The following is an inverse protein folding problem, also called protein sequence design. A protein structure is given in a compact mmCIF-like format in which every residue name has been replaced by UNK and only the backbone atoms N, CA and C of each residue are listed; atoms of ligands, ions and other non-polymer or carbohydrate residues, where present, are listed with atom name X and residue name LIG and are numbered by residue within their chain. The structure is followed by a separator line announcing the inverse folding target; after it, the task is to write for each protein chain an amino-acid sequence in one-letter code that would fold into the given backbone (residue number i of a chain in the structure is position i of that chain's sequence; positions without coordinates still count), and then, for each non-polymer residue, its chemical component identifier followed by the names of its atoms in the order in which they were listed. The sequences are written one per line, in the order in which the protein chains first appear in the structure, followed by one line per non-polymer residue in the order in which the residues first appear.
data_IF_925110109830
#
_entry.id   IF_925110109830
#
_cell.length_a   1.000
_cell.length_b   1.000
_cell.length_c   1.000
_cell.angle_alpha   90.00
_cell.angle_beta   90.00
_cell.angle_gamma   90.00
#
_symmetry.space_group_name_H-M   'P 1'
#
loop_
_entity.id
_entity.type
_entity.pdbx_description
1 polymer ?
#
# COMPACT_ATOMS: atom_id res chain seq x y z
N UNK A 1 -7.66 -12.45 13.09
CA UNK A 1 -7.10 -11.50 14.43
C UNK A 1 -7.97 -10.05 14.29
N UNK A 2 -7.44 -9.54 14.97
CA UNK A 2 -8.41 -8.02 13.50
C UNK A 2 -7.23 -7.48 13.06
N UNK A 3 -7.53 -7.65 11.87
CA UNK A 3 -6.68 -6.81 10.54
C UNK A 3 -6.83 -5.43 10.31
N UNK A 4 -6.22 -4.71 9.94
CA UNK A 4 -6.95 -3.07 9.43
C UNK A 4 -6.25 -2.83 8.18
N UNK A 5 -6.67 -2.35 7.13
CA UNK A 5 -6.68 -2.32 5.92
C UNK A 5 -7.10 -0.26 5.72
N UNK A 6 -5.45 -0.08 5.75
CA UNK A 6 -4.69 1.16 5.11
C UNK A 6 -5.21 2.14 4.06
N UNK A 7 -6.42 2.95 3.72
CA UNK A 7 -6.88 3.81 3.11
C UNK A 7 -6.04 5.30 2.78
N UNK A 8 -5.14 5.80 1.75
CA UNK A 8 -4.60 7.22 1.62
C UNK A 8 -5.43 7.42 0.50
N UNK A 9 -5.68 8.15 0.55
CA UNK A 9 -6.50 9.02 -1.06
C UNK A 9 -5.88 10.77 -0.92
N UNK A 10 -5.84 10.81 -2.53
CA UNK A 10 -4.92 12.30 -2.85
C UNK A 10 -3.81 13.01 -2.23
N UNK A 11 -3.09 13.62 -2.62
CA UNK A 11 -1.60 14.28 -2.18
C UNK A 11 -1.49 14.21 -1.08
N UNK A 12 -2.00 14.98 0.03
CA UNK A 12 -2.18 15.13 1.52
C UNK A 12 -1.95 13.49 1.96
N UNK A 13 -3.18 12.72 1.27
CA UNK A 13 -3.27 11.73 2.39
C UNK A 13 -1.95 10.86 2.17
N UNK A 14 -1.62 10.59 1.07
CA UNK A 14 -0.33 10.14 0.48
C UNK A 14 0.86 10.46 1.08
N UNK A 15 1.15 11.88 1.51
CA UNK A 15 2.27 12.13 1.75
C UNK A 15 2.30 11.61 3.42
N UNK A 16 0.94 11.84 4.33
CA UNK A 16 1.05 11.33 5.54
C UNK A 16 1.14 9.95 5.52
N UNK A 17 0.27 9.41 4.76
CA UNK A 17 0.46 8.07 4.81
C UNK A 17 1.97 7.44 4.37
N UNK A 18 2.77 8.14 3.69
CA UNK A 18 4.33 7.49 3.22
C UNK A 18 4.95 7.57 5.04
N UNK A 19 4.85 8.83 5.24
CA UNK A 19 5.18 9.07 7.39
C UNK A 19 4.92 7.75 7.42
N UNK A 20 3.60 7.88 7.93
CA UNK A 20 3.42 6.76 8.88
C UNK A 20 3.75 5.59 8.75
N UNK A 21 3.85 5.15 7.24
CA UNK A 21 4.40 3.73 7.10
C UNK A 21 6.28 3.63 7.63
N UNK A 22 6.33 4.67 7.47
CA UNK A 22 8.04 4.77 7.52
C UNK A 22 7.98 4.60 8.84
N UNK A 23 7.68 5.68 9.73
CA UNK A 23 7.67 5.04 11.53
C UNK A 23 7.08 3.91 12.04
N UNK A 24 5.91 2.62 11.71
CA UNK A 24 5.29 1.93 11.77
C UNK A 24 6.24 0.69 11.56
N UNK A 25 7.22 1.19 10.70
CA UNK A 25 8.40 -0.05 10.16
C UNK A 25 9.23 -0.15 10.91
N UNK A 26 9.82 0.98 11.31
CA UNK A 26 11.01 1.23 12.16
C UNK A 26 10.66 0.80 13.39
N UNK A 27 9.34 1.17 14.02
CA UNK A 27 8.75 0.75 14.98
C UNK A 27 9.11 -0.98 15.47
N UNK A 28 8.17 -1.70 13.85
CA UNK A 28 8.50 -2.69 13.92
C UNK A 28 9.78 -4.06 13.17
N UNK A 29 10.17 -2.39 13.02
CA UNK A 29 11.95 -3.48 12.38
C UNK A 29 11.82 -3.71 11.41
N UNK A 30 10.99 -3.65 10.53
CA UNK A 30 10.74 -3.56 8.85
C UNK A 30 11.70 -3.01 7.95
N UNK A 31 12.44 -3.40 7.35
CA UNK A 31 12.99 -2.58 6.41
C UNK A 31 12.66 -1.96 5.11
N UNK A 32 13.53 -1.17 3.98
CA UNK A 32 12.46 -0.69 2.97
C UNK A 32 12.26 -1.91 1.82
N UNK A 33 12.93 -2.79 2.08
CA UNK A 33 12.45 -4.28 1.36
C UNK A 33 11.51 -5.17 1.89
N UNK A 34 10.96 -4.98 2.99
CA UNK A 34 9.60 -5.62 3.49
C UNK A 34 10.74 -6.57 4.87
N UNK A 35 11.89 -6.54 5.20
CA UNK A 35 12.46 -7.75 5.30
C UNK A 35 12.37 -7.70 7.42
N UNK A 36 12.31 -8.17 8.28
CA UNK A 36 12.40 -7.89 9.60
C UNK A 36 14.16 -8.00 9.96
N UNK A 37 14.37 -7.00 10.45
CA UNK A 37 15.92 -6.94 11.09
C UNK A 37 15.59 -6.28 12.59
N UNK A 38 14.32 -6.57 13.26
CA UNK A 38 14.40 -6.06 14.35
C UNK A 38 14.85 -6.69 15.62
N UNK A 39 14.94 -6.57 17.20
CA UNK A 39 15.68 -7.62 18.28
C UNK A 39 14.71 -7.69 19.24
N UNK A 40 13.37 -7.42 19.20
CA UNK A 40 12.47 -7.63 20.61
C UNK A 40 11.57 -8.97 19.64
N UNK A 41 11.06 -9.83 19.78
CA UNK A 41 9.92 -10.61 19.77
C UNK A 41 8.42 -9.71 19.57
N UNK A 42 8.20 -8.72 21.08
CA UNK A 42 7.43 -8.45 20.49
C UNK A 42 6.87 -7.39 19.39
N UNK A 43 7.97 -7.16 18.41
CA UNK A 43 8.05 -6.51 17.38
C UNK A 43 6.96 -6.94 16.52
N UNK A 44 7.03 -8.33 16.49
CA UNK A 44 6.65 -9.35 15.83
C UNK A 44 5.22 -9.96 16.19
N UNK A 45 4.51 -9.55 17.44
CA UNK A 45 3.59 -10.06 17.78
C UNK A 45 2.18 -10.13 17.46
N UNK A 46 2.43 -8.97 16.97
CA UNK A 46 0.80 -8.14 16.47
C UNK A 46 1.55 -7.35 14.91
N UNK A 47 2.37 -7.39 14.05
CA UNK A 47 2.69 -7.34 12.85
C UNK A 47 1.63 -7.41 11.83
N UNK A 48 0.55 -8.68 12.11
CA UNK A 48 -0.08 -8.99 10.95
C UNK A 48 -1.58 -7.97 10.90
N UNK A 49 -1.48 -7.29 11.82
CA UNK A 49 -2.58 -6.11 11.83
C UNK A 49 -2.50 -4.76 10.72
N UNK A 50 -0.90 -4.71 10.15
CA UNK A 50 -1.10 -4.24 9.69
C UNK A 50 -0.14 -4.23 8.35
N UNK A 51 0.54 -5.37 8.57
CA UNK A 51 1.17 -5.97 7.57
C UNK A 51 0.29 -7.35 6.70
N UNK A 52 0.51 -7.86 5.82
CA UNK A 52 0.85 -9.44 5.44
C UNK A 52 2.13 -10.10 5.09
N UNK A 53 2.52 -11.00 5.82
CA UNK A 53 3.44 -12.14 5.92
C UNK A 53 2.91 -12.88 4.26
N UNK A 54 4.09 -11.99 3.32
CA UNK A 54 4.08 -12.74 2.29
C UNK A 54 5.68 -13.75 2.05
N UNK A 55 5.31 -14.82 1.32
CA UNK A 55 7.05 -15.96 0.71
C UNK A 55 7.52 -14.88 1.03
N UNK A 56 9.24 -16.15 1.51
CA UNK A 56 10.86 -15.51 1.79
C UNK A 56 10.58 -14.56 2.93
N UNK A 57 9.62 -14.30 3.90
CA UNK A 57 9.50 -13.73 5.20
C UNK A 57 9.34 -12.14 5.01
N UNK A 58 8.99 -11.45 4.01
CA UNK A 58 8.97 -9.99 3.25
C UNK A 58 7.43 -9.77 4.39
N UNK A 59 7.61 -8.39 4.79
CA UNK A 59 6.34 -7.98 5.39
C UNK A 59 5.74 -6.96 4.54
N UNK A 60 4.49 -6.80 3.81
CA UNK A 60 4.06 -6.12 2.97
C UNK A 60 2.64 -5.50 3.63
N UNK A 61 2.78 -4.12 3.70
CA UNK A 61 1.51 -3.28 3.95
C UNK A 61 0.34 -3.94 3.40
N UNK A 62 -0.52 -3.47 4.44
CA UNK A 62 -2.13 -3.75 3.86
C UNK A 62 -2.49 -2.44 3.83
N UNK A 63 -2.03 -1.61 2.77
CA UNK A 63 -2.44 -0.31 2.40
C UNK A 63 -2.62 -0.22 0.68
N UNK A 64 -3.83 0.16 0.36
CA UNK A 64 -4.63 1.21 -0.91
C UNK A 64 -4.11 2.76 -0.92
N UNK A 65 -3.57 2.67 -1.90
CA UNK A 65 -2.76 4.12 -2.24
C UNK A 65 -3.59 5.06 -3.65
N UNK A 66 -4.63 5.48 -3.60
CA UNK A 66 -5.57 6.50 -3.95
C UNK A 66 -4.93 8.04 -4.28
N UNK A 67 -5.13 7.90 -5.97
CA UNK A 67 -4.81 9.67 -5.99
C UNK A 67 -5.48 9.74 -7.85
N UNK A 68 -6.26 11.01 -8.39
CA UNK A 68 -6.60 11.02 -9.31
C UNK A 68 -5.45 11.46 -10.15
N UNK A 69 -4.27 11.80 -9.40
CA UNK A 69 -3.37 12.44 -10.66
C UNK A 69 -2.23 11.40 -10.09
N UNK A 70 -1.56 10.83 -11.20
CA UNK A 70 -0.39 9.99 -11.30
C UNK A 70 1.09 10.20 -10.75
N UNK A 71 1.32 11.67 -10.32
CA UNK A 71 2.35 12.61 -10.18
C UNK A 71 2.72 12.08 -8.27
N UNK A 72 1.58 11.94 -7.49
CA UNK A 72 1.79 11.22 -6.47
C UNK A 72 2.01 9.75 -5.86
N UNK A 73 2.25 9.37 -7.02
CA UNK A 73 2.52 7.80 -7.06
C UNK A 73 4.21 7.64 -7.04
N UNK A 74 4.53 8.41 -8.33
CA UNK A 74 5.99 8.89 -8.75
C UNK A 74 6.73 9.08 -7.15
N UNK A 75 5.83 9.79 -6.38
CA UNK A 75 6.81 10.40 -5.23
C UNK A 75 6.61 9.26 -3.70
N UNK A 76 5.76 8.36 -4.06
CA UNK A 76 5.80 7.73 -3.05
C UNK A 76 6.37 6.48 -3.51
N UNK A 77 6.89 5.67 -4.68
CA UNK A 77 7.25 4.83 -5.19
C UNK A 77 9.03 5.32 -5.14
N UNK A 78 9.63 6.67 -5.16
CA UNK A 78 10.84 7.12 -5.32
C UNK A 78 10.93 7.35 -3.61
N UNK A 79 10.30 7.35 -2.97
CA UNK A 79 10.16 7.14 -1.35
C UNK A 79 11.16 6.65 -0.65
N UNK A 80 11.63 6.60 0.93
CA UNK A 80 12.62 5.29 0.84
C UNK A 80 11.40 3.96 1.42
N UNK A 81 10.23 3.61 1.72
CA UNK A 81 9.70 2.61 1.76
C UNK A 81 8.53 2.55 0.40
N UNK A 82 8.89 3.00 -0.56
CA UNK A 82 7.87 2.91 -1.64
C UNK A 82 8.26 1.60 -2.19
N UNK A 83 9.01 0.87 -2.26
CA UNK A 83 8.96 -0.32 -2.80
C UNK A 83 8.25 -1.44 -1.80
N UNK A 84 7.96 -1.00 -0.58
CA UNK A 84 7.60 -2.19 0.59
C UNK A 84 6.15 -2.00 0.01
N UNK A 85 4.96 -1.28 -0.97
CA UNK A 85 3.77 -1.22 -1.13
C UNK A 85 3.70 -2.29 -2.47
N UNK A 86 3.16 -3.18 -2.45
CA UNK A 86 2.56 -4.12 -3.52
C UNK A 86 2.06 -2.90 -5.07
N UNK A 87 3.13 -3.10 -5.98
CA UNK A 87 2.39 -2.29 -6.84
C UNK A 87 1.11 -2.06 -7.71
N UNK A 88 0.11 -3.30 -7.48
CA UNK A 88 -1.27 -3.51 -7.75
C UNK A 88 -2.10 -2.55 -6.43
N UNK A 89 -1.47 -2.18 -5.48
CA UNK A 89 -2.16 -1.42 -4.86
C UNK A 89 -2.17 0.07 -5.20
N UNK A 90 -1.83 0.67 -5.76
CA UNK A 90 -1.76 1.87 -6.48
C UNK A 90 -3.09 2.11 -7.59
N UNK A 91 -3.80 2.62 -6.86
CA UNK A 91 -4.72 3.31 -7.71
C UNK A 91 -4.87 4.50 -7.96
N UNK A 92 -5.03 4.49 -9.29
CA UNK A 92 -4.65 6.17 -9.73
C UNK A 92 -5.26 6.21 -11.08
N UNK A 93 -6.11 7.97 -11.77
CA UNK A 93 -6.59 8.60 -12.87
C UNK A 93 -5.37 9.40 -13.32
N UNK A 94 -5.87 9.34 -14.83
CA UNK A 94 -5.16 10.61 -15.56
C UNK A 94 -5.54 12.02 -15.38
N UNK A 95 -6.30 12.35 -14.55
CA UNK A 95 -6.99 13.75 -14.41
C UNK A 95 -7.30 14.33 -12.56
N UNK A 96 -6.73 15.49 -12.46
CA UNK A 96 -7.07 15.60 -10.71
C UNK A 96 -8.78 16.30 -10.90
N UNK A 97 -8.89 16.56 -9.81
CA UNK A 97 -10.20 17.31 -9.19
C UNK A 97 -10.20 18.45 -9.41
N UNK A 98 -8.74 19.11 -9.36
CA UNK A 98 -8.11 20.22 -9.02
C UNK A 98 -8.55 21.22 -8.05
N UNK A 99 -8.52 20.99 -6.95
CA UNK A 99 -9.39 21.16 -5.71
C UNK A 99 -10.63 21.34 -5.74
N UNK A 100 -11.41 20.81 -6.53
CA UNK A 100 -12.76 20.68 -6.88
C UNK A 100 -13.92 19.60 -6.51
N UNK A 101 -14.27 19.39 -5.15
CA UNK A 101 -14.81 18.32 -4.50
C UNK A 101 -16.32 17.82 -5.32
N UNK A 102 -16.77 18.46 -6.24
CA UNK A 102 -18.01 18.11 -7.03
C UNK A 102 -17.13 16.97 -8.50
N UNK A 103 -15.58 17.18 -8.87
CA UNK A 103 -15.17 16.30 -9.36
C UNK A 103 -14.90 15.68 -8.98
N UNK A 104 -14.37 15.15 -7.86
CA UNK A 104 -13.56 14.07 -7.01
C UNK A 104 -14.96 13.26 -6.31
N UNK A 105 -15.90 13.99 -6.11
CA UNK A 105 -17.09 13.46 -5.67
C UNK A 105 -18.19 12.16 -6.55
N UNK A 106 -18.28 13.25 -7.74
CA UNK A 106 -19.42 13.17 -8.53
C UNK A 106 -18.46 12.59 -10.72
N UNK A 107 -17.98 13.04 -10.76
CA UNK A 107 -17.38 12.48 -12.15
C UNK A 107 -15.75 11.61 -12.05
N UNK A 108 -14.41 12.22 -11.66
CA UNK A 108 -13.39 11.78 -12.00
C UNK A 108 -13.28 10.98 -11.09
N UNK A 109 -13.76 10.97 -9.95
CA UNK A 109 -13.67 9.98 -8.61
C UNK A 109 -14.65 8.86 -8.82
N UNK A 110 -15.61 9.51 -9.52
CA UNK A 110 -16.79 8.23 -9.66
C UNK A 110 -16.51 7.17 -10.88
N UNK A 111 -15.55 7.78 -11.56
CA UNK A 111 -14.99 6.92 -12.29
C UNK A 111 -13.91 5.71 -11.84
N UNK A 112 -12.93 6.08 -11.09
CA UNK A 112 -12.15 5.52 -10.40
C UNK A 112 -12.49 4.45 -8.80
N UNK A 113 -13.90 4.59 -8.56
CA UNK A 113 -14.06 4.27 -7.35
C UNK A 113 -13.91 2.43 -7.45
N UNK A 114 -14.68 2.05 -8.43
CA UNK A 114 -14.63 0.63 -8.60
C UNK A 114 -13.32 0.21 -8.86
N UNK A 115 -12.45 0.56 -9.15
CA UNK A 115 -11.30 0.07 -9.26
C UNK A 115 -10.80 -0.18 -7.51
N UNK A 116 -10.71 1.09 -6.96
CA UNK A 116 -10.38 1.11 -5.58
C UNK A 116 -11.17 0.30 -4.51
N UNK A 117 -12.11 -0.10 -4.79
CA UNK A 117 -13.24 -1.13 -4.24
C UNK A 117 -12.51 -2.42 -4.36
N UNK A 118 -11.82 -2.71 -5.37
CA UNK A 118 -11.46 -3.93 -6.22
C UNK A 118 -10.18 -4.48 -5.66
N UNK A 119 -9.36 -3.36 -5.71
CA UNK A 119 -8.06 -3.32 -4.71
C UNK A 119 -8.24 -3.45 -3.31
N UNK A 120 -8.89 -2.53 -3.07
CA UNK A 120 -9.58 -2.74 -1.55
C UNK A 120 -10.49 -4.14 -1.02
N UNK A 121 -11.34 -4.86 -1.67
CA UNK A 121 -11.60 -6.44 -1.11
C UNK A 121 -10.18 -7.24 -1.19
N UNK A 122 -9.33 -7.03 -2.43
CA UNK A 122 -8.26 -7.90 -2.66
C UNK A 122 -7.38 -7.13 -1.20
N UNK A 123 -7.37 -6.53 -0.62
CA UNK A 123 -6.25 -6.21 0.31
C UNK A 123 -7.05 -6.71 1.99
N UNK A 124 -8.01 -6.82 1.94
CA UNK A 124 -9.28 -7.49 2.86
C UNK A 124 -9.18 -8.51 2.52
N UNK A 125 -9.23 -9.29 1.30
CA UNK A 125 -8.89 -11.15 1.47
C UNK A 125 -7.59 -11.54 1.69
N UNK A 126 -7.55 -12.63 2.67
CA UNK A 126 -6.92 -13.51 3.42
C UNK A 126 -6.13 -14.04 1.86
N UNK A 127 -4.57 -13.59 2.08
CA UNK A 127 -4.22 -14.54 0.78
C UNK A 127 -3.70 -15.62 1.83
N UNK A 128 -4.60 -16.47 1.83
CA UNK A 128 -4.13 -18.32 2.19
C UNK A 128 -4.11 -19.01 0.76
N UNK A 129 -2.85 -18.79 0.08
CA UNK A 129 -2.65 -18.93 -1.23
C UNK A 129 -1.02 -19.19 -1.73
N UNK A 130 -0.01 -19.43 -1.91
CA UNK A 130 0.75 -19.75 -2.99
C UNK A 130 1.23 -18.49 -3.46
N UNK A 131 2.40 -17.97 -3.92
CA UNK A 131 3.05 -16.96 -4.53
C UNK A 131 3.76 -18.05 -4.92
N UNK A 132 3.44 -18.63 -6.23
CA UNK A 132 4.42 -19.28 -7.09
C UNK A 132 5.06 -18.03 -7.78
N UNK A 133 6.42 -17.30 -7.75
CA UNK A 133 7.59 -16.96 -8.41
C UNK A 133 7.05 -17.15 -9.96
N UNK A 134 6.21 -16.48 -10.64
CA UNK A 134 6.19 -16.44 -12.10
C UNK A 134 7.63 -16.52 -12.71
N UNK A 135 8.24 -17.32 -13.14
CA UNK A 135 9.74 -17.33 -13.10
C UNK A 135 9.69 -16.21 -14.32
N UNK A 136 11.16 -15.34 -13.71
CA UNK A 136 12.38 -14.81 -15.12
C UNK A 136 12.60 -15.57 -15.96
N UNK A 137 11.71 -15.92 -16.76
CA UNK A 137 12.21 -16.95 -17.63
C UNK A 137 13.68 -16.19 -18.29
N UNK A 138 14.54 -16.83 -18.70
CA UNK A 138 16.12 -16.47 -19.06
C UNK A 138 15.87 -16.39 -20.94
N UNK A 139 16.66 -15.01 -20.73
CA UNK A 139 17.50 -14.85 -22.48
C UNK A 139 18.00 -13.31 -22.20
#
# INVERSE_FOLDING_TARGET
MREIVHLQAGQCGNQIGAKFWEVISDEHGIDPTGVYHGDSDLQLDRINVYYNEASGGKYVPRAVLVDLEPGTMDSVRSGPFGQVFRPDNFVFGQSGAGNNWAKGHYTEGAELVDSVLDVYQDATAEEEGEFEEEGEEDA
#
